data_IF_143444574768
#
_entry.id   IF_143444574768
#
_cell.length_a   1.000
_cell.length_b   1.000
_cell.length_c   1.000
_cell.angle_alpha   90.00
_cell.angle_beta   90.00
_cell.angle_gamma   90.00
#
_symmetry.space_group_name_H-M   'P 1'
#
loop_
_entity.id
_entity.type
_entity.pdbx_description
1 polymer ?
#
# COMPACT_ATOMS: atom_id res chain seq x y z
N UNK A 1 -6.66 -14.46 -6.25
CA UNK A 1 -6.36 -13.10 -5.11
C UNK A 1 -5.62 -11.85 -6.20
N UNK A 2 -4.53 -12.13 -6.32
CA UNK A 2 -3.63 -11.21 -6.77
C UNK A 2 -4.36 -10.52 -8.34
N UNK A 3 -4.19 -11.29 -9.26
CA UNK A 3 -4.38 -11.22 -10.74
C UNK A 3 -6.58 -10.10 -10.84
N UNK A 4 -6.74 -11.24 -9.84
CA UNK A 4 -8.42 -10.24 -10.41
C UNK A 4 -8.25 -8.40 -9.15
N UNK A 5 -7.37 -8.98 -8.31
CA UNK A 5 -6.79 -7.92 -7.02
C UNK A 5 -7.00 -6.47 -8.48
N UNK A 6 -5.42 -6.78 -9.06
CA UNK A 6 -5.04 -5.44 -9.88
C UNK A 6 -5.73 -5.58 -11.00
N UNK A 7 -6.38 -6.17 -11.59
CA UNK A 7 -7.54 -6.11 -12.92
C UNK A 7 -8.83 -4.92 -12.24
N UNK A 8 -9.12 -5.20 -10.92
CA UNK A 8 -10.46 -4.28 -10.39
C UNK A 8 -9.53 -2.90 -9.97
N UNK A 9 -8.64 -3.12 -9.42
CA UNK A 9 -7.64 -1.73 -8.68
C UNK A 9 -6.33 -2.04 -9.71
N UNK A 10 -6.52 -1.44 -11.03
CA UNK A 10 -5.07 -1.14 -11.66
C UNK A 10 -3.96 -0.12 -10.99
N UNK A 11 -4.45 0.83 -10.27
CA UNK A 11 -3.54 1.97 -9.79
C UNK A 11 -3.33 1.57 -8.43
N UNK A 12 -1.96 2.03 -8.04
CA UNK A 12 -1.35 2.21 -6.57
C UNK A 12 -2.32 3.08 -5.41
N UNK A 13 -3.25 2.72 -4.89
CA UNK A 13 -4.74 3.10 -3.54
C UNK A 13 -3.48 4.56 -2.71
N UNK A 14 -1.87 3.80 -2.37
CA UNK A 14 -1.29 4.95 -2.07
C UNK A 14 -1.07 6.13 -2.53
N UNK A 15 -0.57 5.82 -4.06
CA UNK A 15 -0.70 7.76 -4.70
C UNK A 15 -1.50 7.91 -5.18
N UNK A 16 -2.82 6.83 -5.30
CA UNK A 16 -4.01 7.80 -5.84
C UNK A 16 -4.85 9.01 -4.98
N UNK A 17 -4.11 8.78 -3.79
CA UNK A 17 -4.63 9.22 -2.17
C UNK A 17 -3.64 10.30 -2.40
N UNK A 18 -2.57 10.67 -2.68
CA UNK A 18 -1.70 11.58 -3.22
C UNK A 18 -2.22 12.85 -4.86
N UNK A 19 -2.91 12.16 -5.18
CA UNK A 19 -3.40 12.79 -6.55
C UNK A 19 -2.19 12.29 -7.78
N UNK A 20 -1.81 11.04 -7.35
CA UNK A 20 -0.43 10.53 -8.10
C UNK A 20 -1.22 9.47 -8.66
N UNK A 21 -0.80 9.34 -10.14
CA UNK A 21 -1.67 8.11 -11.19
C UNK A 21 -0.16 7.21 -11.39
N UNK A 22 -0.42 6.30 -10.61
CA UNK A 22 0.92 5.15 -10.96
C UNK A 22 0.00 3.85 -10.74
N UNK A 23 0.55 3.17 -11.74
CA UNK A 23 0.22 1.31 -11.98
C UNK A 23 0.44 0.56 -10.53
N UNK A 24 -0.12 0.07 -10.12
CA UNK A 24 -0.01 -1.03 -9.44
C UNK A 24 0.68 -2.50 -9.73
N UNK A 25 1.38 -2.60 -8.84
CA UNK A 25 2.28 -4.66 -8.92
C UNK A 25 2.00 -5.65 -7.96
N UNK A 26 1.74 -4.96 -6.93
CA UNK A 26 1.40 -5.66 -5.84
C UNK A 26 -0.01 -6.02 -5.25
N UNK A 27 -0.50 -6.37 -5.08
CA UNK A 27 -1.92 -6.52 -4.26
C UNK A 27 -1.69 -7.52 -2.71
N UNK A 28 -1.38 -6.43 -1.80
CA UNK A 28 -1.04 -6.48 -0.76
C UNK A 28 -2.31 -6.65 0.25
N UNK A 29 -2.20 -7.53 1.73
CA UNK A 29 -3.21 -7.10 2.07
C UNK A 29 -3.14 -5.89 3.32
N UNK A 30 -4.39 -5.66 3.47
CA UNK A 30 -4.48 -4.45 4.43
C UNK A 30 -4.38 -4.69 5.85
N UNK A 31 -4.98 -5.78 6.26
CA UNK A 31 -4.54 -6.25 7.67
C UNK A 31 -3.71 -7.52 7.39
N UNK A 32 -2.30 -7.35 7.85
CA UNK A 32 -1.34 -8.48 8.15
C UNK A 32 -2.16 -9.91 8.76
N UNK A 33 -2.03 -11.23 7.74
CA UNK A 33 -2.24 -11.91 8.31
C UNK A 33 -1.69 -12.86 9.33
N UNK A 34 -0.34 -12.41 9.50
CA UNK A 34 0.27 -13.01 10.59
C UNK A 34 0.25 -14.93 10.82
N UNK A 35 0.40 -15.83 9.53
CA UNK A 35 0.25 -16.85 9.51
C UNK A 35 -1.08 -17.27 9.66
N UNK A 36 -2.47 -16.48 9.90
CA UNK A 36 -3.63 -17.34 9.73
C UNK A 36 -4.43 -17.53 8.62
N UNK A 37 -4.62 -18.41 8.34
CA UNK A 37 -4.93 -19.00 6.96
C UNK A 37 -5.96 -18.23 6.09
N UNK A 38 -7.42 -18.11 7.32
CA UNK A 38 -8.52 -17.69 7.15
C UNK A 38 -8.68 -16.10 6.66
N UNK A 39 -7.37 -15.59 7.41
CA UNK A 39 -7.14 -14.03 6.83
C UNK A 39 -6.44 -14.13 5.55
N UNK A 40 -5.13 -14.84 5.32
CA UNK A 40 -4.73 -14.63 3.92
C UNK A 40 -5.70 -15.07 2.86
N UNK A 41 -6.72 -16.06 2.94
CA UNK A 41 -7.90 -16.31 1.87
C UNK A 41 -8.68 -15.48 1.92
N UNK A 42 -9.20 -14.53 3.13
CA UNK A 42 -10.52 -13.62 2.99
C UNK A 42 -10.52 -12.08 3.28
N UNK A 43 -8.99 -12.15 3.69
CA UNK A 43 -8.47 -10.36 3.72
C UNK A 43 -8.77 -9.42 2.69
N UNK A 44 -8.70 -8.45 3.40
CA UNK A 44 -9.05 -7.38 2.42
C UNK A 44 -8.04 -7.13 1.32
N UNK A 45 -7.66 -6.50 0.25
CA UNK A 45 -6.37 -6.41 -0.42
C UNK A 45 -6.28 -5.20 -0.74
N UNK A 46 -5.43 -4.46 -0.91
CA UNK A 46 -4.79 -2.84 -1.62
C UNK A 46 -3.97 -2.73 -2.81
N UNK A 47 -4.15 -2.47 -3.70
CA UNK A 47 -3.35 -2.83 -4.90
C UNK A 47 -2.02 -1.15 -4.51
N UNK A 48 -0.85 -1.71 -4.90
CA UNK A 48 0.43 -0.93 -4.32
C UNK A 48 1.14 -1.05 -5.64
N UNK A 49 2.22 0.35 -5.90
CA UNK A 49 3.36 0.24 -6.38
C UNK A 49 4.52 -0.54 -5.50
N UNK A 50 5.78 -1.05 -6.16
CA UNK A 50 6.33 -1.59 -5.72
C UNK A 50 6.76 -0.78 -4.27
N UNK A 51 7.23 0.81 -4.83
CA UNK A 51 8.51 1.62 -4.13
C UNK A 51 7.11 1.69 -2.91
N UNK A 52 6.19 1.59 -2.57
CA UNK A 52 4.90 2.32 -1.62
C UNK A 52 4.52 0.57 -1.05
N UNK A 53 4.42 -0.21 -1.69
CA UNK A 53 4.60 -1.55 -0.89
C UNK A 53 5.80 -1.74 -0.06
N UNK A 54 7.06 -1.83 -0.41
CA UNK A 54 8.20 -2.05 0.10
C UNK A 54 8.90 -1.07 1.07
N UNK A 55 8.84 0.32 0.67
CA UNK A 55 8.85 1.60 1.69
C UNK A 55 7.86 1.94 2.55
N UNK A 56 6.94 2.27 2.01
CA UNK A 56 5.79 3.17 2.85
C UNK A 56 5.15 2.15 3.79
N UNK A 57 4.67 1.04 3.34
CA UNK A 57 3.55 -0.02 4.15
C UNK A 57 4.66 -1.00 5.01
N UNK A 58 5.91 -1.15 4.55
CA UNK A 58 6.74 -1.91 5.14
C UNK A 58 7.33 -1.20 6.95
N UNK A 59 7.49 0.44 6.13
CA UNK A 59 7.32 1.43 7.36
C UNK A 59 6.31 1.34 8.60
N UNK A 60 4.90 1.36 8.06
CA UNK A 60 3.98 1.23 8.54
C UNK A 60 3.72 -0.01 9.89
N UNK A 61 4.46 -1.42 9.00
CA UNK A 61 3.87 -2.45 9.81
C UNK A 61 4.68 -2.20 10.40
N UNK A 62 6.33 -1.92 10.83
CA UNK A 62 7.27 -1.76 11.17
C UNK A 62 6.69 -1.31 12.36
N UNK A 63 6.32 -0.01 12.26
CA UNK A 63 6.65 1.83 13.57
C UNK A 63 4.85 1.80 13.97
N UNK A 64 3.61 1.16 13.15
CA UNK A 64 2.83 1.44 13.30
C UNK A 64 2.51 3.57 12.75
N UNK A 65 3.55 3.36 11.96
CA UNK A 65 3.52 5.34 11.69
C UNK A 65 3.63 5.59 9.84
N UNK A 66 2.91 6.43 9.32
CA UNK A 66 3.38 6.51 8.14
C UNK A 66 4.28 7.49 8.00
N UNK A 67 5.41 7.17 7.29
CA UNK A 67 6.28 8.27 6.78
C UNK A 67 6.13 9.42 6.62
N UNK A 68 6.76 10.10 7.23
CA UNK A 68 6.35 11.79 7.39
C UNK A 68 6.99 11.92 5.80
N UNK A 69 6.25 12.74 5.02
CA UNK A 69 7.02 12.99 3.55
C UNK A 69 7.14 14.76 3.64
N UNK A 70 8.17 15.03 2.67
CA UNK A 70 9.13 16.13 2.75
C UNK A 70 8.22 16.57 1.06
N UNK A 71 7.97 18.28 1.41
CA UNK A 71 7.26 19.24 0.16
C UNK A 71 8.82 19.66 0.17
N UNK A 72 8.44 20.29 -1.58
CA UNK A 72 9.46 20.94 -2.12
C UNK A 72 10.29 21.76 -1.47
N UNK A 73 9.47 22.24 -0.47
CA UNK A 73 10.04 23.61 0.52
C UNK A 73 11.30 23.03 1.34
N UNK A 74 10.97 21.82 1.28
CA UNK A 74 11.78 20.79 2.51
C UNK A 74 11.12 20.42 4.26
N UNK A 75 10.25 20.69 4.14
CA UNK A 75 9.32 20.94 5.43
C UNK A 75 8.41 19.42 4.99
N UNK A 76 7.43 19.29 5.89
CA UNK A 76 6.56 18.02 6.51
C UNK A 76 5.44 18.61 5.60
N UNK A 77 4.98 17.81 5.13
CA UNK A 77 3.34 18.01 4.78
C UNK A 77 2.64 17.39 5.39
N UNK A 78 1.58 18.29 5.68
CA UNK A 78 0.25 17.88 6.75
C UNK A 78 -0.25 16.86 6.33
#
# INVERSE_FOLDING_TARGET
MRARQLQLKPLCEACEKRGLIRSARVADHIEPHRDNEAKFWNGALQSLCTPCHSGDKQAFEKTGRMPTRIGPDGWPIE
#
